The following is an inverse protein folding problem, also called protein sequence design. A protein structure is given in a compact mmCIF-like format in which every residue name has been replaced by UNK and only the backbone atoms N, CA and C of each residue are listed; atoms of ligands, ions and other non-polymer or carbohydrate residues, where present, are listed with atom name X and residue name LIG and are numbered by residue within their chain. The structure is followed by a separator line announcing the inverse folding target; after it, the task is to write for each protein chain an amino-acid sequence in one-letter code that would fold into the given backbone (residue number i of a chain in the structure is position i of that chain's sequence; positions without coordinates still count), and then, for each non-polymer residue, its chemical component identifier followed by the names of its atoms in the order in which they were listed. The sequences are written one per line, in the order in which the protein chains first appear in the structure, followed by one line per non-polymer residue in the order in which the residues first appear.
data_IF_382614620282
#
_entry.id   IF_382614620282
#
_cell.length_a   1.000
_cell.length_b   1.000
_cell.length_c   1.000
_cell.angle_alpha   90.00
_cell.angle_beta   90.00
_cell.angle_gamma   90.00
#
_symmetry.space_group_name_H-M   'P 1'
#
loop_
_entity.id
_entity.type
_entity.pdbx_description
1 polymer ?
#
# COMPACT_ATOMS: atom_id res chain seq x y z
N UNK A 1 9.69 13.31 -22.73
CA UNK A 1 10.84 12.78 -22.65
C UNK A 1 10.20 11.51 -21.98
N UNK A 2 10.42 9.90 -22.45
CA UNK A 2 10.31 9.05 -21.09
C UNK A 2 11.62 8.64 -20.33
N UNK A 3 11.41 8.47 -19.38
CA UNK A 3 12.17 7.36 -18.59
C UNK A 3 12.04 5.94 -18.29
N UNK A 4 12.82 5.10 -18.67
CA UNK A 4 12.94 3.58 -18.32
C UNK A 4 13.46 3.15 -16.92
N UNK A 5 12.91 2.61 -15.98
CA UNK A 5 13.55 1.75 -14.56
C UNK A 5 14.10 0.70 -14.82
N UNK A 6 15.47 0.26 -15.21
CA UNK A 6 15.87 -0.89 -15.10
C UNK A 6 16.04 -2.20 -14.36
N UNK A 7 14.61 -2.37 -14.14
CA UNK A 7 13.76 -3.56 -12.92
C UNK A 7 13.26 -4.39 -14.47
N UNK A 8 12.89 -5.67 -13.90
CA UNK A 8 12.47 -6.46 -14.84
C UNK A 8 10.95 -6.25 -14.25
N UNK A 9 10.16 -6.54 -15.63
CA UNK A 9 8.56 -6.48 -15.57
C UNK A 9 8.35 -7.60 -14.43
N UNK A 10 8.24 -8.51 -14.48
CA UNK A 10 7.98 -9.48 -13.39
C UNK A 10 8.25 -9.12 -11.86
N UNK A 11 9.13 -8.00 -11.71
CA UNK A 11 9.58 -7.67 -10.29
C UNK A 11 8.49 -6.69 -10.01
N UNK A 12 8.46 -5.57 -10.78
CA UNK A 12 7.24 -4.32 -10.80
C UNK A 12 5.48 -5.35 -10.35
N UNK A 13 5.38 -6.09 -11.25
CA UNK A 13 4.09 -6.99 -11.20
C UNK A 13 4.05 -7.69 -9.87
N UNK A 14 5.40 -8.54 -9.28
CA UNK A 14 5.45 -8.81 -7.86
C UNK A 14 5.17 -7.88 -7.06
N UNK A 15 5.73 -6.72 -7.08
CA UNK A 15 5.42 -5.82 -6.06
C UNK A 15 4.36 -5.28 -5.93
N UNK A 16 3.41 -5.17 -6.95
CA UNK A 16 2.17 -4.74 -7.25
C UNK A 16 1.11 -5.46 -6.38
N UNK A 17 1.48 -6.97 -6.60
CA UNK A 17 0.55 -7.97 -6.11
C UNK A 17 1.21 -7.89 -4.89
N UNK A 18 1.87 -7.98 -3.91
CA UNK A 18 2.51 -7.44 -2.33
C UNK A 18 1.69 -6.59 -1.96
N UNK A 19 1.76 -5.21 -2.69
CA UNK A 19 1.01 -4.69 -2.15
C UNK A 19 -0.90 -4.14 -2.41
N UNK A 20 -0.88 -4.78 -3.29
CA UNK A 20 -2.66 -5.19 -3.56
C UNK A 20 -3.02 -6.25 -2.03
N UNK A 21 -2.04 -6.85 -2.27
CA UNK A 21 -2.40 -8.23 -0.65
C UNK A 21 -2.17 -7.75 0.29
N UNK A 22 -1.47 -6.64 0.66
CA UNK A 22 -1.29 -5.65 2.18
C UNK A 22 -2.58 -5.19 2.27
N UNK A 23 -2.90 -4.36 1.45
CA UNK A 23 -4.30 -3.17 1.16
C UNK A 23 -5.76 -4.15 1.61
N UNK A 24 -5.77 -5.49 1.23
CA UNK A 24 -6.77 -6.23 1.37
C UNK A 24 -6.90 -6.72 2.63
N UNK A 25 -5.23 -7.30 2.90
CA UNK A 25 -5.06 -7.95 4.19
C UNK A 25 -5.92 -6.79 5.62
N UNK A 26 -5.43 -5.54 5.23
CA UNK A 26 -5.43 -4.33 5.89
C UNK A 26 -7.09 -4.04 6.53
N UNK A 27 -7.82 -3.99 5.18
CA UNK A 27 -9.52 -3.60 4.81
C UNK A 27 -9.92 -4.90 5.46
N UNK A 28 -9.35 -5.96 5.15
CA UNK A 28 -10.21 -7.17 6.42
C UNK A 28 -9.66 -6.63 7.57
N UNK A 29 -8.70 -6.48 8.10
CA UNK A 29 -8.18 -6.20 9.57
C UNK A 29 -9.37 -5.06 10.07
N UNK A 30 -8.96 -3.84 9.82
CA UNK A 30 -10.03 -2.54 10.25
C UNK A 30 -11.48 -3.02 10.46
N UNK A 31 -12.69 -3.89 9.57
CA UNK A 31 -13.23 -4.16 9.48
C UNK A 31 -13.88 -5.42 10.66
N UNK A 32 -12.89 -5.83 10.87
CA UNK A 32 -12.81 -6.99 12.21
C UNK A 32 -12.80 -6.36 13.19
N UNK A 33 -12.05 -5.13 12.87
CA UNK A 33 -12.00 -4.71 14.25
C UNK A 33 -12.81 -3.58 15.06
N UNK A 34 -13.75 -2.99 13.94
CA UNK A 34 -14.70 -2.17 13.76
C UNK A 34 -16.24 -2.55 14.09
N UNK A 35 -16.17 -4.38 13.82
CA UNK A 35 -17.54 -5.09 14.13
C UNK A 35 -17.00 -5.82 15.51
N UNK A 36 -15.75 -5.95 16.25
CA UNK A 36 -15.67 -6.57 17.73
C UNK A 36 -16.88 -6.42 18.04
N UNK A 37 -17.51 -7.03 19.06
CA UNK A 37 -18.52 -6.89 19.96
C UNK A 37 -17.93 -6.86 21.48
N UNK A 38 -19.06 -6.05 22.06
CA UNK A 38 -18.64 -5.44 23.74
C UNK A 38 -19.46 -6.47 24.70
N UNK A 39 -20.14 -6.78 24.16
CA UNK A 39 -21.41 -7.47 24.60
C UNK A 39 -21.31 -8.58 26.11
N UNK A 40 -21.90 -8.20 26.98
CA UNK A 40 -21.63 -9.08 28.29
C UNK A 40 -20.67 -8.28 28.88
N UNK A 41 -19.71 -6.97 28.94
CA UNK A 41 -18.59 -6.07 29.40
C UNK A 41 -18.91 -5.37 30.06
N UNK A 42 -18.20 -5.16 31.29
CA UNK A 42 -18.73 -3.93 32.10
C UNK A 42 -18.58 -2.57 31.04
N UNK A 43 -19.24 -1.25 32.04
CA UNK A 43 -19.30 0.02 30.77
C UNK A 43 -18.20 0.60 30.84
N UNK A 44 -17.03 0.57 32.13
CA UNK A 44 -15.40 1.08 32.04
C UNK A 44 -15.38 0.01 30.57
N UNK A 45 -15.00 -0.91 30.55
CA UNK A 45 -14.56 -1.84 29.17
C UNK A 45 -14.97 -1.66 28.06
N UNK A 46 -16.42 -1.60 27.72
CA UNK A 46 -16.90 -0.87 26.48
C UNK A 46 -16.19 0.17 26.31
N UNK A 47 -16.52 1.55 27.48
CA UNK A 47 -15.74 2.85 26.58
C UNK A 47 -14.09 2.64 26.50
N UNK A 48 -13.58 1.99 26.98
CA UNK A 48 -12.16 1.75 26.88
C UNK A 48 -11.76 0.69 25.53
N UNK A 49 -12.56 -0.19 25.03
CA UNK A 49 -12.49 -0.65 23.55
C UNK A 49 -13.15 -0.23 22.61
N UNK A 50 -14.79 0.81 22.83
CA UNK A 50 -14.73 1.77 22.02
C UNK A 50 -13.31 2.91 21.19
N UNK A 51 -13.00 3.59 22.66
CA UNK A 51 -11.73 4.46 22.16
C UNK A 51 -10.86 4.19 21.74
N UNK A 52 -10.63 2.80 21.46
CA UNK A 52 -9.50 2.09 21.26
C UNK A 52 -9.96 1.58 19.60
N UNK A 53 -10.72 0.88 19.13
CA UNK A 53 -11.55 0.79 18.08
C UNK A 53 -11.80 1.77 17.29
N UNK A 54 -12.21 3.12 18.15
CA UNK A 54 -11.98 4.30 17.09
C UNK A 54 -10.71 4.99 16.36
N UNK A 55 -9.60 5.38 17.10
CA UNK A 55 -8.89 5.23 17.37
C UNK A 55 -7.88 4.23 16.10
N UNK A 56 -8.17 2.91 16.31
CA UNK A 56 -7.24 2.10 15.60
C UNK A 56 -7.59 1.89 14.23
N UNK A 57 -9.19 2.13 13.85
CA UNK A 57 -9.82 1.63 12.68
C UNK A 57 -9.59 2.92 11.49
N UNK A 58 -9.48 4.03 12.34
CA UNK A 58 -9.47 5.33 11.26
C UNK A 58 -7.42 5.03 10.88
N UNK A 59 -6.65 4.34 11.56
CA UNK A 59 -5.29 4.72 11.25
C UNK A 59 -5.06 3.21 10.16
N UNK A 60 -5.49 2.65 10.45
CA UNK A 60 -5.70 0.66 9.52
C UNK A 60 -6.44 1.52 8.29
N UNK A 61 -7.36 2.24 8.73
CA UNK A 61 -8.01 2.33 6.74
C UNK A 61 -6.86 3.28 6.12
N UNK A 62 -6.37 4.28 6.95
CA UNK A 62 -5.21 4.76 6.44
C UNK A 62 -4.26 4.22 5.40
N UNK A 63 -3.76 3.41 6.21
CA UNK A 63 -2.77 2.36 5.98
C UNK A 63 -3.04 1.59 5.06
N UNK A 64 -3.95 1.29 4.73
CA UNK A 64 -4.57 0.24 3.64
C UNK A 64 -4.94 1.19 2.76
N UNK A 65 -5.25 2.54 3.02
CA UNK A 65 -5.53 3.47 1.49
C UNK A 65 -3.98 3.24 0.90
N UNK A 66 -3.05 4.20 1.58
CA UNK A 66 -1.59 4.12 1.25
C UNK A 66 -1.34 2.82 0.04
N UNK A 67 -1.58 1.55 1.28
CA UNK A 67 -0.89 0.18 0.37
C UNK A 67 -1.56 0.19 -1.16
N UNK A 68 -3.03 0.65 -0.91
CA UNK A 68 -3.99 0.33 -2.15
C UNK A 68 -3.27 1.31 -3.24
N UNK A 69 -2.86 2.80 -3.12
CA UNK A 69 -2.14 4.00 -3.70
C UNK A 69 -0.73 3.56 -4.34
N UNK A 70 -0.14 2.69 -3.75
CA UNK A 70 1.19 2.16 -3.82
C UNK A 70 1.05 0.69 -5.08
N UNK A 71 -0.52 -0.11 -5.08
CA UNK A 71 -0.58 -0.93 -6.20
C UNK A 71 -0.91 -0.37 -7.14
N UNK A 72 -1.91 0.67 -7.20
CA UNK A 72 -2.12 1.74 -8.09
C UNK A 72 -1.16 2.05 -8.78
N UNK A 73 0.15 2.97 -7.85
CA UNK A 73 0.79 3.95 -8.52
C UNK A 73 1.85 2.29 -9.85
N UNK A 74 2.34 1.21 -9.70
CA UNK A 74 2.45 0.10 -10.42
C UNK A 74 1.22 -0.07 -11.53
N UNK A 75 -0.11 0.31 -11.69
CA UNK A 75 -0.77 0.13 -12.72
C UNK A 75 -1.02 1.11 -13.42
N UNK A 76 -0.70 2.05 -12.97
CA UNK A 76 -0.69 3.57 -13.92
C UNK A 76 0.45 3.26 -14.70
N UNK A 77 1.52 3.00 -13.94
CA UNK A 77 3.01 2.84 -15.02
C UNK A 77 2.75 1.51 -16.00
N UNK A 78 1.92 0.97 -16.63
CA UNK A 78 1.32 0.28 -17.74
C UNK A 78 0.44 0.81 -18.59
N UNK A 79 0.54 0.92 -20.43
CA UNK A 79 1.33 -0.15 -20.81
C UNK A 79 2.57 -0.15 -21.92
N UNK A 80 3.73 -0.77 -21.57
CA UNK A 80 4.77 -0.74 -22.32
C UNK A 80 5.67 0.88 -21.12
N UNK A 81 6.25 -0.12 -20.47
CA UNK A 81 7.45 1.71 -19.41
C UNK A 81 7.90 2.33 -19.89
N UNK A 82 6.67 3.22 -20.54
CA UNK A 82 7.26 4.74 -20.92
C UNK A 82 6.83 5.26 -19.55
N UNK A 83 7.49 5.68 -18.44
CA UNK A 83 7.48 6.36 -17.60
C UNK A 83 8.04 7.92 -17.64
N UNK A 84 6.95 8.87 -17.50
CA UNK A 84 6.38 10.61 -18.47
C UNK A 84 7.38 11.18 -17.96
N UNK A 85 8.06 10.73 -16.83
CA UNK A 85 8.88 11.74 -15.68
C UNK A 85 10.22 10.93 -14.63
N UNK A 86 11.07 11.37 -14.38
CA UNK A 86 11.85 11.07 -13.90
C UNK A 86 11.38 11.13 -12.10
N UNK A 87 10.64 11.62 -11.45
CA UNK A 87 10.45 11.80 -10.32
C UNK A 87 9.23 10.64 -9.65
N UNK A 88 8.49 10.19 -11.09
CA UNK A 88 7.59 9.15 -11.04
C UNK A 88 8.92 8.02 -11.10
N UNK A 89 9.58 7.29 -11.89
CA UNK A 89 10.57 6.50 -11.94
C UNK A 89 11.37 6.24 -10.34
N UNK A 90 11.71 7.23 -9.53
CA UNK A 90 12.11 7.44 -8.44
C UNK A 90 11.38 7.35 -7.51
N UNK A 91 9.84 7.61 -7.40
CA UNK A 91 8.90 7.08 -6.91
C UNK A 91 8.65 5.69 -6.95
N UNK A 92 8.14 5.08 -7.66
CA UNK A 92 7.81 3.37 -8.46
C UNK A 92 8.95 2.59 -7.82
N UNK A 93 10.62 3.28 -7.27
CA UNK A 93 11.74 2.22 -7.20
C UNK A 93 11.93 2.48 -5.72
N UNK A 94 11.81 3.44 -5.04
CA UNK A 94 11.70 3.51 -3.80
C UNK A 94 10.04 2.45 -3.07
N UNK A 95 9.09 2.06 -3.99
CA UNK A 95 8.18 0.98 -3.38
C UNK A 95 8.06 -0.66 -3.08
N UNK A 96 9.86 -0.35 -3.93
CA UNK A 96 10.35 -2.04 -4.04
C UNK A 96 11.27 -2.43 -3.39
N UNK A 97 11.36 -3.21 -3.02
CA UNK A 97 12.38 -4.12 -1.79
C UNK A 97 13.62 -3.56 -2.12
N UNK A 98 14.35 -3.49 -0.76
CA UNK A 98 15.43 -2.48 -0.20
C UNK A 98 17.16 -3.20 -1.82
N UNK A 99 16.66 -4.62 -2.18
CA UNK A 99 17.68 -4.95 -3.24
C UNK A 99 17.58 -4.40 -4.44
N UNK A 100 16.34 -3.68 -5.70
CA UNK A 100 16.01 -2.70 -6.10
C UNK A 100 15.91 -1.25 -5.92
N UNK A 101 16.33 -0.78 -4.87
CA UNK A 101 16.31 0.90 -4.49
C UNK A 101 17.43 1.27 -5.05
N UNK A 102 18.41 0.59 -6.00
CA UNK A 102 19.79 0.98 -6.83
C UNK A 102 19.36 0.85 -8.11
N UNK A 103 18.38 0.49 -8.16
CA UNK A 103 17.82 0.28 -9.86
C UNK A 103 18.44 1.74 -10.78
N UNK A 104 18.99 1.42 -11.84
CA UNK A 104 19.30 2.99 -12.56
C UNK A 104 18.24 3.24 -13.42
N UNK A 105 17.80 4.22 -13.26
CA UNK A 105 16.95 5.31 -14.62
C UNK A 105 17.48 5.56 -15.72
N UNK A 106 16.99 5.64 -16.64
CA UNK A 106 17.68 6.21 -17.83
C UNK A 106 17.09 7.02 -18.49
N UNK A 107 17.10 7.53 -19.68
CA UNK A 107 16.59 8.66 -20.53
C UNK A 107 16.16 7.89 -21.63
N UNK A 108 14.82 7.76 -22.50
CA UNK A 108 14.55 7.09 -23.82
C UNK A 108 14.11 7.71 -24.59
#
# INVERSE_FOLDING_TARGET
MGVTLDVPAHVLQHFKGEWDAAADKLDGAWRRLAKASTDGFAREVVSAVEQFQDAWVEEIKRIAGVAQGNSDAFVLAGDDFAITDRGEAERLRSLLSWGYHDAKIRES
#
